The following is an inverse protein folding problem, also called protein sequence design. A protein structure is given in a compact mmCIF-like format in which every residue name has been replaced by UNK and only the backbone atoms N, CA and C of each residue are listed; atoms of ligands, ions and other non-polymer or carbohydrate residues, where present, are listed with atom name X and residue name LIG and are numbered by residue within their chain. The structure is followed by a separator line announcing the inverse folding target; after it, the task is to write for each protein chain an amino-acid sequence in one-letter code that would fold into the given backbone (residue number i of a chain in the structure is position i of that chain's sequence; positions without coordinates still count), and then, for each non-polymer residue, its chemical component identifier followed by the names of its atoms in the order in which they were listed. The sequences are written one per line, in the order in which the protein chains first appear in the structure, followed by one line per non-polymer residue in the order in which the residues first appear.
data_IF_469558747200
#
_entry.id   IF_469558747200
#
_cell.length_a   1.000
_cell.length_b   1.000
_cell.length_c   1.000
_cell.angle_alpha   90.00
_cell.angle_beta   90.00
_cell.angle_gamma   90.00
#
_symmetry.space_group_name_H-M   'P 1'
#
loop_
_entity.id
_entity.type
_entity.pdbx_description
1 polymer ?
#
# COMPACT_ATOMS: atom_id res chain seq x y z
N UNK A 1 21.90 -2.76 -11.26
CA UNK A 1 21.06 -2.38 -9.66
C UNK A 1 20.82 -1.25 -9.63
N UNK A 2 19.71 -0.55 -9.65
CA UNK A 2 19.28 0.59 -9.79
C UNK A 2 18.82 1.23 -8.16
N UNK A 3 18.76 2.73 -8.54
CA UNK A 3 18.56 3.53 -7.32
C UNK A 3 17.69 5.13 -7.83
N UNK A 4 16.98 4.90 -6.91
CA UNK A 4 15.60 5.96 -7.44
C UNK A 4 15.23 6.87 -6.62
N UNK A 5 14.87 8.34 -7.09
CA UNK A 5 14.51 8.95 -6.04
C UNK A 5 13.73 9.84 -6.37
N UNK A 6 12.47 11.09 -6.07
CA UNK A 6 11.48 11.25 -6.55
C UNK A 6 11.20 12.76 -5.62
N UNK A 7 10.87 13.97 -5.92
CA UNK A 7 10.76 15.17 -4.93
C UNK A 7 9.52 14.84 -4.53
N UNK A 8 8.23 14.06 -4.95
CA UNK A 8 6.47 13.78 -5.00
C UNK A 8 6.74 14.32 -3.46
N UNK A 9 7.58 13.12 -2.69
CA UNK A 9 7.30 12.98 -0.87
C UNK A 9 8.71 13.57 -0.23
N UNK A 10 8.85 13.68 0.87
CA UNK A 10 9.47 14.34 1.47
C UNK A 10 10.43 12.99 2.16
N UNK A 11 10.20 11.78 2.10
CA UNK A 11 11.27 10.82 2.01
C UNK A 11 12.04 10.49 0.37
N UNK A 12 11.69 11.53 -0.08
CA UNK A 12 12.34 11.34 -1.82
C UNK A 12 11.73 9.93 -2.47
N UNK A 13 10.69 9.22 -2.35
CA UNK A 13 10.04 7.64 -2.81
C UNK A 13 8.73 8.11 -3.14
N UNK A 14 8.77 7.35 -4.57
CA UNK A 14 7.38 7.41 -5.35
C UNK A 14 5.96 7.31 -4.39
N UNK A 15 5.18 8.56 -4.86
CA UNK A 15 3.56 8.77 -3.84
C UNK A 15 3.13 7.93 -4.36
N UNK A 16 2.88 6.74 -4.88
CA UNK A 16 1.98 5.62 -4.94
C UNK A 16 2.20 4.52 -4.17
N UNK A 17 3.91 4.19 -4.08
CA UNK A 17 4.13 3.35 -3.11
C UNK A 17 4.21 3.72 -1.29
N UNK A 18 4.36 5.13 -1.21
CA UNK A 18 4.45 5.90 0.28
C UNK A 18 3.12 5.99 0.56
N UNK A 19 2.19 6.34 0.07
CA UNK A 19 0.30 6.31 0.36
C UNK A 19 0.30 4.75 0.19
N UNK A 20 0.61 3.76 -0.28
CA UNK A 20 -0.17 2.15 -0.14
C UNK A 20 0.82 1.66 0.86
N UNK A 21 2.04 1.92 1.33
CA UNK A 21 2.77 1.88 2.68
C UNK A 21 1.82 2.58 3.79
N UNK A 22 1.89 3.82 3.60
CA UNK A 22 0.93 4.37 4.88
C UNK A 22 -0.44 3.48 5.00
N UNK A 23 -1.31 3.59 4.43
CA UNK A 23 -2.24 2.98 4.31
C UNK A 23 -2.08 1.44 4.93
N UNK A 24 -1.37 0.75 4.79
CA UNK A 24 -0.81 -0.45 5.28
C UNK A 24 -0.61 -0.41 6.84
N UNK A 25 0.14 0.89 7.39
CA UNK A 25 0.66 1.11 8.49
C UNK A 25 -0.34 1.61 9.39
N UNK A 26 -1.06 2.15 8.61
CA UNK A 26 -2.40 2.58 9.39
C UNK A 26 -3.51 1.88 9.60
N UNK A 27 -4.01 0.93 9.15
CA UNK A 27 -4.30 -0.02 9.05
C UNK A 27 -4.23 -1.17 9.87
N UNK A 28 -2.91 -1.04 10.73
CA UNK A 28 -2.19 -2.02 11.31
C UNK A 28 -2.28 -1.64 12.58
N UNK A 29 -2.41 0.00 12.94
CA UNK A 29 -2.42 0.61 14.18
C UNK A 29 -3.95 0.18 14.64
N UNK A 30 -4.89 0.70 13.57
CA UNK A 30 -6.47 0.37 14.11
C UNK A 30 -6.37 -1.02 14.56
N UNK A 31 -5.95 -2.09 14.06
CA UNK A 31 -5.83 -3.29 14.27
C UNK A 31 -5.71 -3.34 15.83
N UNK A 32 -4.21 -3.09 16.23
CA UNK A 32 -3.68 -3.06 17.51
C UNK A 32 -4.53 -2.29 18.33
N UNK A 33 -4.98 -1.34 17.99
CA UNK A 33 -5.87 -0.37 18.94
C UNK A 33 -6.59 -0.84 19.39
N UNK A 34 -7.54 -1.84 18.92
CA UNK A 34 -8.63 -2.92 19.17
C UNK A 34 -9.76 -1.85 19.62
N UNK A 35 -10.05 -1.40 19.13
CA UNK A 35 -11.14 -0.06 19.31
C UNK A 35 -12.31 0.07 18.33
N UNK A 36 -11.84 0.23 16.90
CA UNK A 36 -12.45 0.05 15.84
C UNK A 36 -12.04 -0.83 14.96
N UNK A 37 -12.82 -1.08 13.92
CA UNK A 37 -12.46 -2.33 12.99
C UNK A 37 -11.93 -3.56 13.79
N UNK A 38 -12.35 -4.28 14.94
CA UNK A 38 -12.02 -5.11 15.54
C UNK A 38 -12.16 -6.21 15.16
N UNK A 39 -13.01 -6.33 13.77
CA UNK A 39 -12.63 -7.70 12.70
C UNK A 39 -11.58 -7.93 11.87
N UNK A 40 -10.40 -6.32 12.54
CA UNK A 40 -9.06 -6.86 11.42
C UNK A 40 -8.17 -8.06 12.10
N UNK A 41 -7.54 -8.63 10.98
CA UNK A 41 -6.31 -9.90 10.96
C UNK A 41 -5.24 -9.05 10.57
N UNK A 42 -4.29 -9.67 10.66
CA UNK A 42 -2.63 -9.57 10.25
C UNK A 42 -2.60 -9.10 8.50
N UNK A 43 -2.98 -9.64 8.21
CA UNK A 43 -2.85 -9.88 6.70
C UNK A 43 -3.35 -8.92 5.38
N UNK A 44 -2.71 -7.99 4.93
CA UNK A 44 -3.41 -7.16 4.41
C UNK A 44 -2.33 -6.76 2.90
N UNK A 45 -3.49 -6.27 2.08
CA UNK A 45 -2.28 -5.60 0.37
C UNK A 45 -3.08 -4.52 0.29
N UNK A 46 -2.09 -3.51 -0.01
CA UNK A 46 -3.07 -2.14 -0.87
C UNK A 46 -2.12 -1.72 -2.14
N UNK A 47 -3.18 -1.39 -3.05
CA UNK A 47 -2.49 -0.56 -3.93
C UNK A 47 -3.06 0.80 -4.34
N UNK A 48 -2.50 1.23 -4.87
CA UNK A 48 -2.48 2.98 -4.88
C UNK A 48 -2.24 3.29 -6.36
N UNK A 49 -3.26 3.91 -7.43
CA UNK A 49 -3.05 4.90 -8.74
C UNK A 49 -3.08 6.04 -8.35
N UNK A 50 -1.76 6.87 -8.89
CA UNK A 50 -1.92 7.94 -9.03
C UNK A 50 -2.21 8.75 -10.35
N UNK A 51 -2.61 9.57 -10.67
CA UNK A 51 -2.77 10.16 -12.32
C UNK A 51 -1.91 11.29 -12.00
N UNK A 52 -0.99 11.48 -13.30
CA UNK A 52 -0.32 12.87 -13.30
C UNK A 52 -0.29 13.47 -14.63
N UNK A 53 -0.14 14.92 -14.76
CA UNK A 53 -0.65 15.50 -15.77
C UNK A 53 1.16 15.45 -16.63
N UNK A 54 1.31 16.23 -17.85
CA UNK A 54 1.80 16.14 -18.60
C UNK A 54 3.65 16.27 -17.91
N UNK A 55 3.75 17.18 -17.28
CA UNK A 55 5.06 17.30 -16.51
C UNK A 55 5.46 16.16 -15.67
N UNK A 56 4.38 15.04 -15.55
CA UNK A 56 4.85 14.17 -14.46
C UNK A 56 4.73 14.77 -12.94
N UNK A 57 3.73 15.60 -13.17
CA UNK A 57 3.46 15.93 -11.53
C UNK A 57 1.86 15.42 -11.38
N UNK A 58 1.98 15.08 -9.69
CA UNK A 58 0.79 14.27 -9.87
C UNK A 58 -0.17 14.79 -9.42
N UNK A 59 -1.58 15.07 -10.01
CA UNK A 59 -2.81 15.70 -9.97
C UNK A 59 -3.75 15.11 -9.11
N UNK A 60 -4.08 13.84 -9.08
CA UNK A 60 -4.82 13.31 -8.27
C UNK A 60 -4.58 12.10 -7.36
N UNK A 61 -5.09 11.79 -6.30
CA UNK A 61 -5.49 9.87 -6.42
C UNK A 61 -6.44 9.48 -7.29
N UNK A 62 -5.77 8.27 -7.75
CA UNK A 62 -7.10 8.21 -8.73
C UNK A 62 -8.18 6.80 -8.05
N UNK A 63 -7.62 6.02 -8.06
CA UNK A 63 -8.01 4.73 -7.57
C UNK A 63 -7.48 4.10 -5.99
N UNK A 64 -7.79 3.20 -5.70
CA UNK A 64 -6.89 2.60 -3.87
C UNK A 64 -7.68 1.30 -3.45
N UNK A 65 -7.30 0.67 -3.80
CA UNK A 65 -7.54 -1.01 -3.83
C UNK A 65 -6.96 -1.25 -2.08
N UNK A 66 -7.63 -2.12 -1.49
CA UNK A 66 -7.39 -2.62 -0.05
C UNK A 66 -7.80 -3.71 -0.11
N UNK A 67 -6.68 -5.02 0.26
CA UNK A 67 -7.63 -6.23 0.80
C UNK A 67 -7.03 -6.72 2.17
N UNK A 68 -7.94 -6.80 2.92
CA UNK A 68 -7.64 -6.86 4.12
C UNK A 68 -8.32 -8.16 4.51
N UNK A 69 -7.30 -9.13 5.53
CA UNK A 69 -8.12 -10.41 6.40
C UNK A 69 -9.23 -10.42 7.43
N UNK A 70 -9.85 -10.41 8.03
CA UNK A 70 -10.69 -9.81 8.83
C UNK A 70 -11.53 -11.74 9.40
N UNK A 71 -12.05 -11.70 10.43
CA UNK A 71 -12.93 -12.53 11.02
C UNK A 71 -14.20 -12.85 10.41
N UNK A 72 -14.88 -13.80 10.50
CA UNK A 72 -16.30 -13.68 10.27
C UNK A 72 -17.34 -13.28 11.08
N UNK A 73 -17.01 -12.27 11.29
CA UNK A 73 -18.05 -11.17 12.45
C UNK A 73 -19.63 -11.34 12.00
N UNK A 74 -20.24 -11.46 10.80
CA UNK A 74 -21.25 -11.99 10.53
C UNK A 74 -21.43 -13.20 10.37
N UNK A 75 -22.72 -13.64 11.25
CA UNK A 75 -22.95 -15.31 11.10
C UNK A 75 -24.47 -15.33 9.93
N UNK A 76 -24.73 -16.41 9.31
CA UNK A 76 -25.71 -16.80 8.05
C UNK A 76 -26.34 -16.96 9.26
N UNK A 77 -28.13 -16.48 8.91
CA UNK A 77 -29.54 -17.02 10.03
C UNK A 77 -29.56 -18.95 9.69
N UNK A 78 -28.81 -19.20 8.44
CA UNK A 78 -29.59 -20.60 8.14
C UNK A 78 -28.31 -20.98 7.44
N UNK A 79 -28.14 -22.69 7.60
CA UNK A 79 -27.17 -23.06 6.77
C UNK A 79 -27.01 -23.51 5.01
N UNK A 80 -27.72 -22.60 4.25
CA UNK A 80 -27.81 -22.05 3.04
C UNK A 80 -26.95 -21.55 2.48
N UNK A 81 -26.43 -21.52 1.38
CA UNK A 81 -25.82 -20.50 0.48
C UNK A 81 -26.12 -19.40 -0.35
N UNK A 82 -27.43 -19.39 -0.05
CA UNK A 82 -27.93 -17.92 0.14
C UNK A 82 -27.97 -16.96 1.12
N UNK A 83 -27.80 -17.99 2.72
CA UNK A 83 -27.94 -16.73 3.68
C UNK A 83 -26.31 -16.57 3.77
N UNK A 84 -25.87 -17.60 3.16
CA UNK A 84 -24.09 -17.41 3.44
C UNK A 84 -23.85 -16.11 2.90
N UNK A 85 -24.00 -15.87 1.30
CA UNK A 85 -23.78 -15.19 0.23
C UNK A 85 -24.43 -13.38 1.11
N UNK A 86 -25.50 -13.50 1.50
CA UNK A 86 -25.97 -12.42 2.38
C UNK A 86 -25.11 -11.50 2.98
N UNK A 87 -25.05 -12.64 4.42
CA UNK A 87 -23.80 -12.76 5.42
C UNK A 87 -22.36 -11.91 4.67
N UNK A 88 -21.88 -12.60 3.56
CA UNK A 88 -20.82 -12.22 3.06
C UNK A 88 -20.94 -10.65 2.88
N UNK A 89 -22.40 -10.16 1.62
CA UNK A 89 -22.09 -8.86 1.52
C UNK A 89 -22.50 -8.01 2.54
N UNK A 90 -22.91 -8.15 3.36
CA UNK A 90 -23.45 -7.03 4.68
C UNK A 90 -21.87 -6.88 5.02
N UNK A 91 -21.10 -8.30 5.64
CA UNK A 91 -19.93 -7.74 6.09
C UNK A 91 -18.90 -7.41 5.09
N UNK A 92 -18.49 -7.42 3.37
CA UNK A 92 -18.02 -6.82 2.82
C UNK A 92 -18.28 -5.18 3.07
N UNK A 93 -19.78 -4.77 2.93
CA UNK A 93 -20.47 -3.84 3.24
C UNK A 93 -19.92 -2.87 4.28
N UNK A 94 -19.98 -3.19 5.42
CA UNK A 94 -19.23 -2.89 6.12
C UNK A 94 -18.07 -2.32 6.21
N UNK A 95 -17.03 -3.49 5.64
CA UNK A 95 -15.47 -3.47 5.87
C UNK A 95 -14.93 -1.84 5.09
N UNK A 96 -15.88 -2.12 3.67
CA UNK A 96 -15.70 -0.68 2.76
C UNK A 96 -16.44 0.49 3.61
N UNK A 97 -17.15 0.54 4.21
CA UNK A 97 -17.70 1.86 5.01
C UNK A 97 -16.50 2.17 5.62
N UNK A 98 -16.32 1.17 6.53
CA UNK A 98 -14.73 1.88 7.67
C UNK A 98 -13.69 1.80 7.10
N UNK A 99 -13.27 1.37 6.23
CA UNK A 99 -12.09 1.63 5.19
C UNK A 99 -12.57 3.40 5.05
N UNK A 100 -13.36 3.50 3.92
CA UNK A 100 -13.76 4.63 3.36
C UNK A 100 -13.95 5.54 4.67
N UNK A 101 -14.80 5.74 5.48
CA UNK A 101 -15.26 6.28 6.89
C UNK A 101 -13.74 6.49 8.07
N UNK A 102 -12.69 5.55 8.24
CA UNK A 102 -12.17 5.77 9.30
C UNK A 102 -10.07 5.44 8.72
N UNK A 103 -10.25 4.63 8.11
CA UNK A 103 -8.95 4.47 7.34
C UNK A 103 -8.52 5.37 6.92
N UNK A 104 -9.41 5.68 5.65
CA UNK A 104 -8.88 6.90 4.48
C UNK A 104 -8.42 8.53 5.06
N UNK A 105 -9.40 8.77 5.99
CA UNK A 105 -9.76 9.91 6.96
C UNK A 105 -8.05 9.69 7.83
N UNK A 106 -8.00 8.60 8.14
CA UNK A 106 -6.88 8.60 9.42
C UNK A 106 -5.34 9.22 8.46
N UNK A 107 -5.22 8.46 7.04
CA UNK A 107 -4.35 8.24 6.39
C UNK A 107 -4.14 9.26 6.01
N UNK A 108 -5.42 10.43 5.61
CA UNK A 108 -5.27 11.91 5.12
C UNK A 108 -4.59 12.83 6.14
N UNK A 109 -5.06 12.71 7.26
CA UNK A 109 -4.89 13.60 8.78
C UNK A 109 -3.15 13.54 8.36
N UNK A 110 -2.29 12.30 8.40
CA UNK A 110 -1.01 12.13 8.43
C UNK A 110 -0.14 12.80 7.41
N UNK A 111 -0.43 13.69 5.98
CA UNK A 111 0.07 13.85 5.02
C UNK A 111 0.35 15.13 4.96
N UNK A 112 1.14 15.98 4.31
CA UNK A 112 1.17 17.34 4.14
C UNK A 112 0.32 17.81 3.38
N UNK A 113 -0.12 19.13 3.66
CA UNK A 113 -1.15 20.02 3.25
C UNK A 113 -1.26 19.74 1.51
N UNK A 114 -0.08 19.78 0.59
CA UNK A 114 0.00 19.63 -0.60
C UNK A 114 -0.38 18.35 -1.09
N UNK A 115 0.01 17.08 -0.25
CA UNK A 115 -0.59 15.80 -0.62
C UNK A 115 -2.00 15.57 -0.19
N UNK A 116 -2.68 16.26 0.90
CA UNK A 116 -4.02 15.90 1.12
C UNK A 116 -5.27 16.56 -0.04
N UNK A 117 -4.69 17.82 -1.29
CA UNK A 117 -4.89 18.52 -2.08
C UNK A 117 -5.21 17.40 -3.39
N UNK A 118 -4.59 15.99 -2.85
CA UNK A 118 -4.81 14.91 -4.01
C UNK A 118 -5.92 14.21 -4.12
N UNK A 119 -6.45 14.01 -2.60
CA UNK A 119 -7.86 13.37 -2.41
C UNK A 119 -8.99 14.25 -3.00
N UNK A 120 -9.93 14.09 -3.73
CA UNK A 120 -11.06 14.39 -4.61
C UNK A 120 -11.91 13.65 -4.10
N UNK A 121 -13.74 14.03 -4.72
CA UNK A 121 -14.81 13.20 -4.37
C UNK A 121 -14.85 12.42 -5.81
N UNK A 122 -13.99 11.82 -6.83
CA UNK A 122 -13.77 11.35 -7.77
C UNK A 122 -13.18 9.76 -7.46
N UNK A 123 -12.22 9.48 -6.37
CA UNK A 123 -11.42 8.55 -5.46
C UNK A 123 -12.37 7.52 -5.86
N UNK A 124 -11.70 6.51 -6.59
CA UNK A 124 -12.38 5.10 -6.95
C UNK A 124 -11.72 4.26 -5.50
N UNK A 125 -12.60 3.96 -5.11
CA UNK A 125 -12.61 3.28 -3.78
C UNK A 125 -12.75 1.56 -3.85
N UNK A 126 -11.86 0.54 -3.97
CA UNK A 126 -11.78 -1.06 -3.47
C UNK A 126 -11.60 -1.66 -2.61
N UNK A 127 -12.49 -2.75 -2.23
CA UNK A 127 -12.08 -2.87 -0.43
C UNK A 127 -12.39 -4.14 -0.98
N UNK A 128 -11.98 -5.58 -0.42
CA UNK A 128 -11.85 -6.60 -0.57
C UNK A 128 -12.41 -6.95 -2.41
N UNK A 129 -12.37 -6.56 -3.25
CA UNK A 129 -13.01 -6.60 -4.32
C UNK A 129 -13.51 -8.48 -5.00
N UNK A 130 -12.51 -9.09 -4.74
CA UNK A 130 -13.10 -10.77 -4.53
C UNK A 130 -13.12 -11.21 -3.60
N UNK A 131 -13.97 -10.73 -2.83
CA UNK A 131 -14.68 -11.23 -1.87
C UNK A 131 -14.33 -11.27 -0.46
N UNK A 132 -14.99 -12.26 0.45
CA UNK A 132 -13.90 -12.14 2.17
C UNK A 132 -12.80 -13.46 1.71
N UNK A 133 -11.99 -12.35 3.22
CA UNK A 133 -10.72 -12.63 3.18
C UNK A 133 -10.17 -13.20 4.67
N UNK A 134 -11.12 -14.23 5.02
CA UNK A 134 -10.74 -14.98 6.17
C UNK A 134 -9.01 -15.59 6.85
N UNK A 135 -8.99 -16.32 5.74
CA UNK A 135 -7.92 -17.28 5.66
C UNK A 135 -6.73 -16.44 4.92
N UNK A 136 -5.20 -16.00 5.68
CA UNK A 136 -4.77 -14.88 5.72
C UNK A 136 -3.29 -15.88 6.40
N UNK A 137 -2.08 -14.85 5.84
CA UNK A 137 -0.75 -15.18 6.77
C UNK A 137 -0.27 -16.93 5.55
N UNK A 138 0.86 -17.20 6.08
CA UNK A 138 1.35 -18.75 5.39
C UNK A 138 0.28 -20.28 5.47
N UNK A 139 -0.93 -19.62 5.80
CA UNK A 139 -1.77 -20.29 5.86
C UNK A 139 -2.88 -20.40 4.49
N UNK A 140 -2.99 -19.45 4.27
CA UNK A 140 -3.80 -18.74 2.89
C UNK A 140 -2.45 -18.80 1.56
N UNK A 141 -0.88 -18.34 2.11
CA UNK A 141 -0.08 -18.07 1.06
C UNK A 141 0.90 -18.21 1.63
N UNK A 142 2.22 -18.89 0.94
CA UNK A 142 3.27 -18.82 1.84
C UNK A 142 4.20 -17.89 0.66
N UNK A 143 4.92 -16.86 1.47
CA UNK A 143 5.81 -16.25 1.04
C UNK A 143 7.54 -16.91 1.07
N UNK A 144 7.97 -16.12 0.32
CA UNK A 144 9.22 -15.93 -0.05
C UNK A 144 10.33 -15.44 0.02
N UNK A 145 11.30 -15.07 0.47
CA UNK A 145 12.57 -14.02 0.53
C UNK A 145 12.50 -13.79 -0.88
N UNK A 146 12.58 -12.98 -1.36
CA UNK A 146 13.17 -12.41 -2.43
C UNK A 146 11.72 -12.00 -3.56
N UNK A 147 10.79 -12.48 -3.16
CA UNK A 147 9.47 -12.47 -4.03
C UNK A 147 8.75 -10.98 -3.89
N UNK A 148 8.79 -9.87 -3.52
CA UNK A 148 8.46 -8.81 -3.23
C UNK A 148 9.63 -7.62 -3.19
N UNK A 149 9.59 -7.92 -4.07
CA UNK A 149 11.48 -6.73 -4.51
C UNK A 149 11.01 -5.83 -5.14
N UNK A 150 10.05 -5.65 -5.82
CA UNK A 150 9.28 -4.10 -6.47
C UNK A 150 9.03 -3.35 -5.28
N UNK A 151 7.96 -4.20 -4.23
CA UNK A 151 7.15 -3.73 -2.75
C UNK A 151 8.50 -3.21 -2.22
N UNK A 152 9.88 -3.83 -2.39
CA UNK A 152 10.98 -3.46 -1.46
C UNK A 152 11.90 -2.22 -2.07
N UNK A 153 11.87 -1.63 -3.07
CA UNK A 153 12.42 -1.01 -3.82
C UNK A 153 11.46 0.48 -4.02
N UNK A 154 10.77 0.22 -5.59
CA UNK A 154 10.32 2.09 -5.81
C UNK A 154 8.77 1.65 -6.06
N UNK A 155 8.30 0.29 -6.01
CA UNK A 155 7.20 0.24 -6.61
C UNK A 155 6.45 0.26 -8.41
N UNK A 156 7.58 -0.12 -8.69
CA UNK A 156 7.42 -0.61 -9.95
C UNK A 156 7.70 1.38 -10.89
N UNK A 157 7.99 2.33 -10.02
CA UNK A 157 8.60 3.80 -10.74
C UNK A 157 10.22 3.50 -11.59
N UNK A 158 10.83 2.73 -10.95
CA UNK A 158 12.34 2.39 -11.93
C UNK A 158 12.21 1.10 -12.33
N UNK A 159 12.95 0.35 -12.80
CA UNK A 159 13.81 -0.94 -13.09
C UNK A 159 14.17 -1.71 -12.05
N UNK A 160 14.20 -2.92 -12.43
CA UNK A 160 15.11 -3.57 -11.08
C UNK A 160 15.48 -4.62 -11.84
N UNK A 161 16.58 -5.24 -11.19
CA UNK A 161 17.84 -5.92 -11.38
C UNK A 161 17.53 -7.48 -11.17
N UNK A 162 16.71 -7.60 -10.46
CA UNK A 162 15.77 -9.04 -10.30
C UNK A 162 16.67 -9.51 -8.30
N UNK A 163 17.44 -8.79 -7.76
CA UNK A 163 18.31 -9.34 -6.77
C UNK A 163 17.53 -8.91 -5.46
N UNK A 164 17.07 -9.72 -4.83
CA UNK A 164 16.70 -9.50 -2.87
C UNK A 164 17.66 -8.81 -2.72
N UNK A 165 17.23 -7.85 -1.42
CA UNK A 165 18.26 -7.14 -0.43
C UNK A 165 18.05 -8.27 0.81
N UNK A 166 16.86 -8.80 1.24
CA UNK A 166 16.88 -9.68 2.70
C UNK A 166 17.87 -10.63 2.61
N UNK A 167 19.05 -11.32 3.57
CA UNK A 167 19.59 -12.35 3.63
C UNK A 167 21.25 -12.43 3.18
N UNK A 168 21.43 -10.54 2.68
CA UNK A 168 22.45 -10.59 1.87
C UNK A 168 23.53 -9.95 3.09
N UNK A 169 24.89 -9.94 3.35
CA UNK A 169 25.57 -9.03 3.73
C UNK A 169 26.32 -7.99 2.49
N UNK A 170 26.77 -6.89 3.35
CA UNK A 170 27.51 -5.93 2.15
C UNK A 170 28.47 -6.60 1.20
N UNK A 171 28.97 -7.52 1.11
CA UNK A 171 29.63 -8.07 0.23
C UNK A 171 28.74 -7.91 -1.09
N UNK A 172 27.53 -8.18 -1.12
CA UNK A 172 26.48 -8.62 -2.00
C UNK A 172 26.07 -7.49 -2.67
N UNK A 173 26.56 -7.21 -4.07
CA UNK A 173 26.51 -6.26 -4.40
C UNK A 173 24.99 -6.03 -5.07
N UNK A 174 23.90 -6.43 -5.15
CA UNK A 174 23.01 -6.73 -5.57
C UNK A 174 22.24 -5.87 -4.35
N UNK A 175 22.80 -5.86 -3.16
CA UNK A 175 22.28 -4.65 -1.88
C UNK A 175 22.89 -3.78 -1.80
N UNK A 176 24.60 -3.77 -1.76
CA UNK A 176 25.45 -2.59 -1.21
C UNK A 176 25.46 -1.69 -2.59
N UNK A 177 25.47 -1.56 -3.51
CA UNK A 177 25.19 -1.28 -4.92
C UNK A 177 23.50 -0.22 -5.51
N UNK A 178 22.91 -1.25 -5.06
CA UNK A 178 21.37 -0.25 -4.66
C UNK A 178 21.34 0.35 -4.33
N UNK A 179 21.65 0.21 -2.76
CA UNK A 179 21.68 1.14 -1.62
C UNK A 179 22.72 2.39 -1.78
N UNK A 180 23.98 2.17 -2.96
CA UNK A 180 24.72 3.38 -3.42
C UNK A 180 24.34 4.05 -4.00
N UNK A 181 23.43 3.71 -4.96
CA UNK A 181 22.73 4.06 -6.08
C UNK A 181 21.61 4.86 -5.36
N UNK A 182 20.92 4.40 -4.73
CA UNK A 182 19.55 4.85 -3.83
C UNK A 182 20.34 6.41 -2.99
N UNK A 183 21.65 6.24 -2.67
CA UNK A 183 22.09 7.43 -2.01
C UNK A 183 22.25 8.24 -3.22
N UNK A 184 23.15 8.28 -4.01
CA UNK A 184 23.17 9.07 -5.24
C UNK A 184 21.85 9.71 -5.63
N UNK A 185 20.95 9.15 -5.98
CA UNK A 185 20.18 9.50 -6.71
C UNK A 185 19.15 10.40 -5.93
N UNK A 186 18.86 10.07 -4.29
CA UNK A 186 18.29 10.99 -3.07
C UNK A 186 19.20 12.46 -2.77
N UNK A 187 20.64 12.50 -3.13
CA UNK A 187 21.19 13.34 -3.17
C UNK A 187 20.85 14.84 -4.15
N UNK A 188 21.15 14.15 -5.12
CA UNK A 188 21.09 14.61 -6.72
C UNK A 188 19.33 15.54 -6.51
N UNK A 189 18.23 14.77 -6.33
CA UNK A 189 16.89 15.37 -5.97
C UNK A 189 17.03 16.40 -4.80
N UNK A 190 17.50 15.66 -3.68
CA UNK A 190 17.48 17.06 -2.04
C UNK A 190 18.65 18.41 -2.59
N UNK A 191 19.43 18.01 -3.45
CA UNK A 191 20.09 19.14 -3.87
C UNK A 191 19.48 19.87 -4.92
N UNK A 192 18.57 19.81 -5.69
CA UNK A 192 17.37 20.59 -7.22
C UNK A 192 18.41 20.23 -8.13
N UNK A 193 19.09 19.01 -8.46
CA UNK A 193 19.72 18.88 -9.81
C UNK A 193 18.33 18.69 -10.46
N UNK A 194 17.68 17.73 -10.60
CA UNK A 194 16.51 16.97 -10.81
C UNK A 194 14.85 16.35 -9.97
N UNK A 195 13.87 17.11 -10.61
CA UNK A 195 13.10 16.41 -9.72
C UNK A 195 12.61 14.95 -9.54
N UNK A 196 13.19 14.11 -10.40
CA UNK A 196 13.27 12.67 -10.65
C UNK A 196 14.49 12.25 -10.85
N UNK A 197 15.00 11.28 -10.45
CA UNK A 197 16.29 10.16 -10.75
C UNK A 197 16.44 9.02 -10.75
N UNK A 198 16.37 8.23 -11.79
CA UNK A 198 17.04 7.48 -12.08
C UNK A 198 18.38 6.68 -12.29
#
# INVERSE_FOLDING_TARGET
MFGYASNETDNYMPLSLDLSHLLLIELAAIRREGKEMTYLRPDSKSQVTIEYNEDNVPVRVHTIVISTQHDEFIVPTEQTHEAQMVADEKMLSIIFEDVKNILIPRVIAKLPERLKALFDDKLILHVNPTGKFVIGGPHGDTGLTGRKIIVDTYGGKGGHGGGAFSGKDPSKVDRSAAYAARHIAKNLVAAGVSDEVL
#
